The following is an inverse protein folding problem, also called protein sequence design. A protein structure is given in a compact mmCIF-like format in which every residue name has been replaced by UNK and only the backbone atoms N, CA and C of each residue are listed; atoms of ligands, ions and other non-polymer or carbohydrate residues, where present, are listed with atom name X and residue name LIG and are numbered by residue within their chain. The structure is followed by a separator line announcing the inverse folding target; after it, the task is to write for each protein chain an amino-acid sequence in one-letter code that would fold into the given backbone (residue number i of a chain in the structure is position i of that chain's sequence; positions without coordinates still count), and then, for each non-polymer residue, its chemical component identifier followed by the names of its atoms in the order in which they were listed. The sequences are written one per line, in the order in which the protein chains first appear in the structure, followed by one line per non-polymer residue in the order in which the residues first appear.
data_IF_245980851198
#
_entry.id   IF_245980851198
#
_cell.length_a   1.000
_cell.length_b   1.000
_cell.length_c   1.000
_cell.angle_alpha   90.00
_cell.angle_beta   90.00
_cell.angle_gamma   90.00
#
_symmetry.space_group_name_H-M   'P 1'
#
loop_
_entity.id
_entity.type
_entity.pdbx_description
1 polymer ?
#
# COMPACT_ATOMS: atom_id res chain seq x y z
N UNK A 1 -4.45 -20.99 -42.97
CA UNK A 1 -5.06 -19.94 -41.99
C UNK A 1 -6.32 -20.60 -41.97
N UNK A 2 -6.84 -20.76 -40.69
CA UNK A 2 -7.59 -21.39 -39.88
C UNK A 2 -8.79 -20.36 -40.10
N UNK A 3 -8.96 -19.59 -39.80
CA UNK A 3 -9.82 -18.49 -39.78
C UNK A 3 -11.08 -18.69 -41.26
N UNK A 4 -10.53 -18.04 -42.43
CA UNK A 4 -11.48 -18.40 -43.85
C UNK A 4 -12.01 -16.83 -44.07
N UNK A 5 -12.04 -15.89 -43.01
CA UNK A 5 -12.90 -14.81 -42.95
C UNK A 5 -12.90 -13.77 -43.79
N UNK A 6 -13.70 -13.20 -44.23
CA UNK A 6 -13.61 -12.36 -45.23
C UNK A 6 -14.17 -11.13 -44.98
N UNK A 7 -14.28 -10.00 -45.52
CA UNK A 7 -14.78 -8.52 -45.23
C UNK A 7 -14.85 -8.34 -43.71
N UNK A 8 -15.55 -7.67 -42.93
CA UNK A 8 -15.63 -6.91 -41.54
C UNK A 8 -14.77 -7.80 -40.64
N UNK A 9 -14.65 -9.37 -40.79
CA UNK A 9 -14.89 -9.84 -39.41
C UNK A 9 -13.09 -9.97 -40.01
N UNK A 10 -12.30 -10.43 -41.04
CA UNK A 10 -10.79 -9.89 -41.38
C UNK A 10 -10.55 -8.90 -40.62
N UNK A 11 -11.18 -7.64 -40.94
CA UNK A 11 -10.89 -6.20 -40.33
C UNK A 11 -10.57 -6.23 -38.84
N UNK A 12 -11.50 -6.80 -38.05
CA UNK A 12 -11.47 -7.07 -36.73
C UNK A 12 -10.92 -8.24 -36.15
N UNK A 13 -10.38 -9.25 -36.86
CA UNK A 13 -9.05 -9.92 -36.84
C UNK A 13 -8.22 -9.75 -36.62
N UNK A 14 -7.70 -8.53 -37.90
CA UNK A 14 -6.29 -7.98 -37.92
C UNK A 14 -6.50 -6.82 -36.69
N UNK A 15 -7.22 -6.14 -36.44
CA UNK A 15 -7.07 -5.44 -35.15
C UNK A 15 -6.70 -6.21 -34.03
N UNK A 16 -7.90 -7.20 -33.74
CA UNK A 16 -7.20 -7.60 -32.59
C UNK A 16 -5.94 -8.65 -32.42
N UNK A 17 -5.70 -8.62 -33.62
CA UNK A 17 -3.82 -9.45 -33.55
C UNK A 17 -3.05 -8.41 -33.71
N UNK A 18 -3.57 -6.74 -34.16
CA UNK A 18 -2.57 -5.87 -33.34
C UNK A 18 -2.35 -5.71 -32.11
N UNK A 19 -2.95 -5.55 -31.28
CA UNK A 19 -2.97 -5.62 -29.96
C UNK A 19 -2.06 -6.59 -29.28
N UNK A 20 -2.86 -7.69 -29.87
CA UNK A 20 -1.89 -8.99 -29.17
C UNK A 20 -0.34 -9.38 -29.41
N UNK A 21 -0.23 -8.94 -30.36
CA UNK A 21 1.18 -8.56 -31.73
C UNK A 21 1.84 -7.59 -30.66
N UNK A 22 1.37 -6.41 -30.36
CA UNK A 22 2.22 -5.34 -29.41
C UNK A 22 2.36 -5.73 -28.18
N UNK A 23 1.24 -6.48 -27.50
CA UNK A 23 1.45 -7.06 -26.33
C UNK A 23 2.82 -8.05 -26.05
N UNK A 24 2.68 -8.97 -27.20
CA UNK A 24 4.02 -9.66 -27.54
C UNK A 24 5.33 -9.29 -27.41
N UNK A 25 4.72 -7.98 -28.46
CA UNK A 25 6.69 -7.42 -28.36
C UNK A 25 6.91 -6.60 -26.79
N UNK A 26 6.14 -5.91 -26.47
CA UNK A 26 6.54 -5.50 -24.81
C UNK A 26 6.77 -6.76 -24.06
N UNK A 27 5.64 -7.49 -23.89
CA UNK A 27 6.76 -8.73 -22.87
C UNK A 27 7.82 -9.63 -23.38
N UNK A 28 7.83 -9.82 -24.50
CA UNK A 28 9.25 -9.83 -24.89
C UNK A 28 10.42 -8.97 -24.20
N UNK A 29 10.32 -7.69 -24.36
CA UNK A 29 11.16 -6.62 -24.61
C UNK A 29 11.21 -6.71 -22.93
N UNK A 30 10.54 -6.93 -22.36
CA UNK A 30 10.53 -6.71 -20.56
C UNK A 30 11.51 -8.39 -19.99
N UNK A 31 10.75 -9.75 -20.89
CA UNK A 31 11.16 -11.07 -20.27
C UNK A 31 12.63 -11.44 -20.24
N UNK A 32 13.33 -10.82 -21.55
CA UNK A 32 14.75 -11.38 -21.52
C UNK A 32 15.81 -10.13 -21.46
N UNK A 33 16.11 -10.86 -20.04
CA UNK A 33 17.09 -10.30 -18.94
C UNK A 33 18.63 -10.27 -19.77
N UNK A 34 18.53 -10.64 -21.21
CA UNK A 34 19.81 -10.11 -21.87
C UNK A 34 20.09 -8.99 -22.75
N UNK A 35 18.52 -8.80 -23.26
CA UNK A 35 18.48 -7.89 -23.69
C UNK A 35 17.23 -6.51 -23.12
N UNK A 36 18.18 -6.06 -21.94
CA UNK A 36 17.88 -4.73 -21.69
C UNK A 36 17.47 -3.57 -22.41
N UNK A 37 16.24 -3.78 -23.45
CA UNK A 37 16.10 -3.04 -24.61
C UNK A 37 15.85 -1.78 -22.96
N UNK A 38 16.11 -0.54 -24.10
CA UNK A 38 16.48 0.79 -23.79
C UNK A 38 14.84 1.10 -23.89
N UNK A 39 14.22 0.52 -24.70
CA UNK A 39 12.81 1.54 -25.00
C UNK A 39 12.22 0.08 -25.22
N UNK A 40 10.85 0.37 -24.42
CA UNK A 40 9.63 -0.90 -24.60
C UNK A 40 8.40 -0.07 -24.97
N UNK A 41 8.05 -0.99 -26.23
CA UNK A 41 7.05 -0.25 -27.34
C UNK A 41 5.27 -0.19 -27.02
N UNK A 42 5.40 0.45 -25.70
CA UNK A 42 4.14 0.63 -24.96
C UNK A 42 3.12 1.05 -26.00
N UNK A 43 3.39 2.42 -26.91
CA UNK A 43 3.06 2.98 -27.99
C UNK A 43 2.53 2.36 -29.02
N UNK A 44 2.59 1.15 -29.66
CA UNK A 44 2.42 0.49 -31.05
C UNK A 44 0.83 -0.18 -30.74
N UNK A 45 0.23 -0.08 -29.62
CA UNK A 45 -0.94 -0.20 -29.41
C UNK A 45 -1.74 0.27 -27.87
N UNK A 46 -3.08 0.87 -28.56
CA UNK A 46 -4.20 1.48 -26.99
C UNK A 46 -3.98 0.34 -25.88
N UNK A 47 -4.02 -0.92 -25.95
CA UNK A 47 -3.50 -2.03 -25.30
C UNK A 47 -2.60 -2.09 -24.37
N UNK A 48 -1.44 -1.97 -25.08
CA UNK A 48 -0.48 -1.61 -24.37
C UNK A 48 -0.03 -0.41 -23.83
N UNK A 49 -1.04 0.31 -23.75
CA UNK A 49 -0.68 1.94 -23.13
C UNK A 49 -1.25 1.74 -21.93
N UNK A 50 -2.65 1.07 -22.10
CA UNK A 50 -3.41 0.66 -20.55
C UNK A 50 -2.72 0.04 -20.01
N UNK A 51 -2.20 -0.77 -20.24
CA UNK A 51 -1.32 -1.88 -19.68
C UNK A 51 -0.01 -1.65 -19.36
N UNK A 52 0.58 -0.29 -19.28
CA UNK A 52 1.81 -0.30 -19.27
C UNK A 52 1.88 -0.26 -17.88
N UNK A 53 1.41 -0.06 -16.88
CA UNK A 53 1.33 0.17 -15.57
C UNK A 53 1.64 -1.50 -15.10
N UNK A 54 0.71 -2.05 -15.71
CA UNK A 54 0.80 -3.78 -15.31
C UNK A 54 2.02 -4.88 -15.76
N UNK A 55 2.59 -4.36 -16.54
CA UNK A 55 3.55 -4.75 -17.33
C UNK A 55 5.19 -3.86 -16.89
N UNK A 56 5.82 -4.20 -16.05
CA UNK A 56 6.72 -3.46 -16.01
C UNK A 56 7.06 -2.16 -14.98
N UNK A 57 5.52 -1.44 -14.36
CA UNK A 57 5.21 -0.50 -14.21
C UNK A 57 4.75 -0.85 -12.10
N UNK A 58 3.92 -0.04 -11.68
CA UNK A 58 3.57 0.14 -10.59
C UNK A 58 2.34 -0.40 -10.18
N UNK A 59 2.19 -1.73 -10.75
CA UNK A 59 0.89 -2.65 -10.13
C UNK A 59 1.34 -3.51 -9.58
N UNK A 60 0.53 -4.51 -8.79
CA UNK A 60 0.51 -6.16 -8.71
C UNK A 60 -0.14 -6.49 -9.56
N UNK A 61 0.28 -7.24 -10.86
CA UNK A 61 -0.09 -8.37 -11.82
C UNK A 61 0.27 -9.92 -12.11
N UNK A 62 -0.90 -10.12 -12.29
CA UNK A 62 -1.13 -11.85 -12.13
C UNK A 62 -1.85 -12.34 -13.97
N UNK A 63 -1.26 -13.13 -14.26
CA UNK A 63 -1.33 -13.36 -15.69
C UNK A 63 -2.38 -14.90 -15.57
N UNK A 64 -3.29 -15.01 -16.01
CA UNK A 64 -3.65 -16.42 -16.44
C UNK A 64 -3.69 -16.54 -18.02
N UNK A 65 -2.94 -17.95 -18.18
CA UNK A 65 -3.27 -18.34 -19.31
C UNK A 65 -4.25 -19.70 -19.21
N UNK A 66 -4.94 -19.46 -20.44
CA UNK A 66 -5.76 -20.49 -20.49
C UNK A 66 -5.45 -21.19 -21.29
N UNK A 67 -5.33 -22.59 -21.67
CA UNK A 67 -4.76 -23.43 -22.52
C UNK A 67 -5.84 -24.44 -22.78
N UNK A 68 -6.11 -25.38 -24.08
CA UNK A 68 -6.80 -26.37 -24.72
C UNK A 68 -5.94 -27.93 -24.10
N UNK A 69 -6.45 -28.68 -23.38
CA UNK A 69 -5.73 -30.17 -23.44
C UNK A 69 -5.80 -30.93 -25.04
N UNK A 70 -6.85 -30.42 -25.79
CA UNK A 70 -7.01 -31.25 -26.95
C UNK A 70 -5.97 -31.33 -27.64
N UNK A 71 -5.30 -32.50 -28.01
CA UNK A 71 -4.54 -32.53 -29.50
C UNK A 71 -4.07 -31.67 -30.88
N UNK A 72 -5.91 -30.96 -30.91
CA UNK A 72 -6.04 -30.33 -31.96
C UNK A 72 -5.44 -28.53 -31.79
N UNK A 73 -5.14 -28.50 -30.95
CA UNK A 73 -4.92 -27.47 -29.81
C UNK A 73 -2.92 -27.01 -29.67
N UNK A 74 -2.59 -28.48 -29.91
CA UNK A 74 -1.20 -28.64 -29.20
C UNK A 74 -0.07 -27.04 -29.73
N UNK A 75 -0.55 -26.66 -30.64
CA UNK A 75 0.33 -25.97 -31.37
C UNK A 75 0.16 -24.45 -30.56
N UNK A 76 -1.09 -24.23 -30.24
CA UNK A 76 -1.95 -22.88 -29.86
C UNK A 76 -1.71 -22.90 -28.12
N UNK A 77 -1.60 -23.80 -27.75
CA UNK A 77 -1.14 -24.09 -26.07
C UNK A 77 0.42 -24.19 -25.97
N UNK A 78 1.42 -24.56 -26.72
CA UNK A 78 2.12 -24.41 -26.28
C UNK A 78 2.95 -22.63 -26.65
N UNK A 79 2.09 -22.43 -27.92
CA UNK A 79 2.63 -20.69 -27.70
C UNK A 79 2.15 -20.16 -26.74
N UNK A 80 0.90 -20.40 -26.11
CA UNK A 80 0.38 -19.60 -24.85
C UNK A 80 1.06 -19.64 -23.71
N UNK A 81 1.93 -20.93 -23.67
CA UNK A 81 2.85 -21.12 -22.31
C UNK A 81 3.94 -20.99 -22.49
N UNK A 82 4.91 -20.34 -23.67
CA UNK A 82 5.96 -20.26 -24.12
C UNK A 82 5.67 -18.53 -23.95
N UNK A 83 4.56 -17.73 -24.08
CA UNK A 83 3.89 -16.35 -23.96
C UNK A 83 3.96 -16.67 -22.21
N UNK A 84 3.48 -17.07 -21.39
CA UNK A 84 3.07 -16.86 -20.32
C UNK A 84 4.85 -16.90 -19.49
N UNK A 85 5.53 -17.99 -19.74
CA UNK A 85 6.67 -18.21 -19.22
C UNK A 85 7.33 -17.02 -19.50
N UNK A 86 7.53 -16.33 -20.63
CA UNK A 86 7.79 -15.04 -20.71
C UNK A 86 7.81 -13.61 -19.95
N UNK A 87 5.95 -13.76 -19.77
CA UNK A 87 5.65 -12.93 -18.90
C UNK A 87 5.77 -13.34 -17.58
N UNK A 88 6.05 -14.18 -16.91
CA UNK A 88 6.40 -14.31 -15.56
C UNK A 88 8.32 -13.76 -15.68
N UNK A 89 8.95 -13.84 -16.36
CA UNK A 89 10.13 -13.02 -16.10
C UNK A 89 10.33 -11.36 -16.03
N UNK A 90 8.59 -10.60 -16.45
CA UNK A 90 8.79 -9.10 -16.13
C UNK A 90 8.54 -9.03 -14.60
N UNK A 91 9.08 -7.83 -14.27
CA UNK A 91 9.52 -7.65 -12.74
C UNK A 91 8.53 -6.03 -12.71
N UNK A 92 7.62 -5.68 -12.05
CA UNK A 92 7.20 -4.72 -11.66
C UNK A 92 7.89 -4.14 -10.47
N UNK A 93 7.48 -2.78 -10.51
CA UNK A 93 8.25 -1.56 -9.44
C UNK A 93 6.62 -1.31 -8.58
N UNK A 94 6.09 -2.12 -7.46
CA UNK A 94 5.42 -1.49 -6.69
C UNK A 94 5.30 -1.04 -5.88
N UNK A 95 4.71 0.51 -5.53
CA UNK A 95 4.93 1.65 -4.67
C UNK A 95 3.49 1.60 -4.14
N UNK A 96 3.18 1.84 -2.72
CA UNK A 96 2.41 2.55 -2.77
C UNK A 96 1.77 3.78 -2.59
N UNK A 97 0.63 3.84 -3.48
CA UNK A 97 0.06 5.09 -4.40
C UNK A 97 -0.39 6.31 -2.92
N UNK A 98 0.63 6.84 -2.50
CA UNK A 98 0.26 8.06 -1.00
C UNK A 98 -0.07 8.97 -1.84
N UNK A 99 -0.95 10.01 -2.31
CA UNK A 99 -0.93 11.09 -2.44
C UNK A 99 0.06 11.92 -1.43
N UNK A 100 0.87 13.04 -2.26
CA UNK A 100 1.82 13.86 -1.44
C UNK A 100 0.73 14.65 -0.23
N UNK A 101 -0.25 15.46 -0.59
CA UNK A 101 -1.12 16.04 0.26
C UNK A 101 -1.44 14.73 1.07
N UNK A 102 -2.11 13.35 1.05
CA UNK A 102 -2.09 12.55 1.71
C UNK A 102 -0.74 12.32 3.33
N UNK A 103 -0.10 12.13 2.59
CA UNK A 103 1.14 11.69 3.10
C UNK A 103 1.88 13.23 4.05
N UNK A 104 1.73 14.54 3.93
CA UNK A 104 2.02 15.33 4.66
C UNK A 104 0.63 15.49 5.53
N UNK A 105 -0.61 15.16 5.16
CA UNK A 105 -1.67 15.40 6.47
C UNK A 105 -1.33 14.27 7.29
N UNK A 106 -0.45 13.25 6.77
CA UNK A 106 -0.40 12.21 8.19
C UNK A 106 0.94 12.82 8.57
N UNK A 107 1.67 13.33 8.07
CA UNK A 107 2.95 13.80 8.98
C UNK A 107 2.35 14.68 10.05
N UNK A 108 2.04 15.74 9.23
CA UNK A 108 1.46 16.57 10.04
C UNK A 108 0.49 16.33 11.40
N UNK A 109 -0.25 15.62 11.08
CA UNK A 109 -1.27 15.01 12.06
C UNK A 109 -0.78 14.12 13.34
N UNK A 110 0.47 13.08 12.77
CA UNK A 110 1.79 12.90 13.79
C UNK A 110 2.21 13.30 14.82
N UNK A 111 2.74 14.79 13.89
CA UNK A 111 3.23 15.90 14.77
C UNK A 111 2.50 16.75 15.70
N UNK A 112 1.25 16.78 15.18
CA UNK A 112 0.26 17.36 16.38
C UNK A 112 -0.53 16.53 17.15
N UNK A 113 -0.37 15.56 16.86
CA UNK A 113 -0.35 14.66 18.27
C UNK A 113 0.90 14.08 19.01
N UNK A 114 2.24 14.49 18.61
CA UNK A 114 2.71 14.22 19.08
C UNK A 114 3.10 15.74 20.43
N UNK A 115 2.84 16.98 19.66
CA UNK A 115 2.96 18.42 20.43
C UNK A 115 2.03 18.24 21.41
N UNK A 116 0.92 17.89 21.09
CA UNK A 116 -0.33 17.88 22.14
C UNK A 116 -0.32 17.08 23.62
N UNK A 117 0.23 15.46 22.86
CA UNK A 117 1.01 14.94 24.37
C UNK A 117 1.94 15.65 24.96
N UNK A 118 3.07 16.61 24.35
CA UNK A 118 3.92 16.93 25.09
C UNK A 118 3.62 18.27 26.00
N UNK A 119 2.59 18.78 25.30
CA UNK A 119 2.07 20.52 25.83
C UNK A 119 1.27 19.70 27.41
N UNK A 120 0.34 18.39 27.26
CA UNK A 120 -0.45 18.16 27.83
C UNK A 120 0.47 17.47 29.63
N UNK A 121 1.96 16.81 29.05
CA UNK A 121 2.80 16.46 30.29
C UNK A 121 3.67 17.89 31.01
N UNK A 122 3.62 19.19 30.05
CA UNK A 122 3.95 20.28 30.59
C UNK A 122 2.98 21.23 31.45
N UNK A 123 1.55 21.18 31.11
CA UNK A 123 0.06 21.28 31.40
C UNK A 123 -0.40 20.38 32.79
N UNK A 124 0.09 19.54 32.89
CA UNK A 124 -0.14 18.15 33.58
C UNK A 124 0.64 18.71 35.20
N UNK A 125 2.19 19.05 34.47
CA UNK A 125 3.37 19.33 35.38
C UNK A 125 4.19 18.07 35.60
N UNK A 126 3.66 16.84 34.55
CA UNK A 126 4.58 16.00 34.52
C UNK A 126 5.87 15.79 34.09
N UNK A 127 6.27 16.77 33.50
CA UNK A 127 7.30 17.91 32.88
C UNK A 127 7.39 19.04 33.13
N UNK A 128 8.44 19.64 33.71
CA UNK A 128 9.15 20.97 34.20
C UNK A 128 10.41 21.17 33.41
N UNK A 129 10.91 22.54 33.34
CA UNK A 129 11.93 22.74 32.79
C UNK A 129 12.80 23.27 33.40
N UNK A 130 13.62 22.51 34.33
CA UNK A 130 14.83 23.52 35.01
C UNK A 130 14.98 25.00 34.64
N UNK A 131 15.99 25.78 35.51
CA UNK A 131 16.25 27.18 35.16
C UNK A 131 17.47 27.10 34.22
N UNK A 132 17.89 26.55 34.18
CA UNK A 132 19.08 25.57 33.61
C UNK A 132 18.65 24.95 31.86
N UNK A 133 17.30 24.97 31.81
CA UNK A 133 17.05 24.70 30.22
C UNK A 133 16.79 22.85 30.19
N UNK A 134 17.18 22.23 31.20
CA UNK A 134 16.91 21.04 31.28
C UNK A 134 15.78 20.35 31.83
N UNK A 135 15.02 19.34 30.73
CA UNK A 135 13.90 18.73 30.63
C UNK A 135 13.97 17.48 32.08
N UNK A 136 12.93 17.89 32.97
CA UNK A 136 13.06 17.05 34.13
C UNK A 136 11.41 16.30 34.10
N UNK A 137 11.47 15.01 34.21
CA UNK A 137 10.26 14.31 34.72
C UNK A 137 10.07 14.73 36.25
N UNK A 138 8.88 15.32 36.44
CA UNK A 138 8.49 15.64 37.91
C UNK A 138 7.27 14.75 38.06
N UNK A 139 7.69 13.86 39.39
CA UNK A 139 7.20 12.44 39.97
C UNK A 139 5.62 13.25 40.79
N UNK A 140 5.94 14.23 41.47
CA UNK A 140 5.50 15.21 42.29
C UNK A 140 3.72 14.99 41.93
N UNK A 141 3.57 14.72 40.84
CA UNK A 141 1.80 14.79 39.92
C UNK A 141 1.36 13.90 40.37
N UNK A 142 2.06 13.02 39.91
CA UNK A 142 1.73 11.22 39.95
C UNK A 142 1.66 11.01 41.70
N UNK A 143 2.21 11.18 42.35
CA UNK A 143 2.32 11.14 43.84
C UNK A 143 0.92 11.77 44.18
N UNK A 144 0.68 13.01 43.94
CA UNK A 144 0.07 14.19 44.39
C UNK A 144 -1.42 13.40 44.11
N UNK A 145 -1.32 12.63 42.97
CA UNK A 145 -3.15 12.27 42.13
C UNK A 145 -3.30 10.98 42.95
N UNK A 146 -2.34 10.26 43.11
CA UNK A 146 -2.44 9.19 44.49
C UNK A 146 -2.95 9.51 45.83
N UNK A 147 -1.91 10.32 46.36
CA UNK A 147 -2.61 10.67 48.14
C UNK A 147 -3.92 11.96 48.12
N UNK A 148 -4.55 12.40 46.88
CA UNK A 148 -5.66 12.97 46.98
C UNK A 148 -6.62 11.83 46.65
N UNK A 149 -6.37 10.94 45.89
CA UNK A 149 -7.24 9.37 46.33
C UNK A 149 -7.01 9.11 47.42
N UNK A 150 -6.31 8.82 48.03
CA UNK A 150 -6.06 8.16 49.47
C UNK A 150 -6.64 9.05 50.41
N UNK A 151 -6.34 10.59 50.27
CA UNK A 151 -7.33 11.39 51.18
C UNK A 151 -9.18 11.34 51.21
N UNK A 152 -9.77 11.16 49.81
CA UNK A 152 -10.83 11.29 48.97
C UNK A 152 -11.37 9.70 49.83
N UNK A 153 -10.78 8.46 49.77
CA UNK A 153 -11.07 7.32 50.69
C UNK A 153 -11.17 7.54 52.24
N UNK A 154 -9.96 8.09 52.52
CA UNK A 154 -10.12 8.39 53.87
C UNK A 154 -11.29 8.82 54.89
N UNK A 155 -11.28 10.53 53.67
CA UNK A 155 -12.71 11.09 53.88
C UNK A 155 -13.93 10.66 54.34
N UNK A 156 -14.40 9.45 53.07
CA UNK A 156 -15.71 8.70 52.97
C UNK A 156 -15.48 7.46 54.12
N UNK A 157 -14.18 7.35 55.02
CA UNK A 157 -14.47 5.96 55.71
C UNK A 157 -14.90 6.70 56.82
N UNK A 158 -14.32 7.89 57.02
CA UNK A 158 -14.36 9.35 58.43
C UNK A 158 -15.86 9.78 58.98
N UNK A 159 -15.82 9.94 57.49
CA UNK A 159 -17.74 10.35 57.26
C UNK A 159 -18.84 8.96 57.34
N UNK A 160 -18.45 7.96 56.97
CA UNK A 160 -19.03 6.57 57.55
C UNK A 160 -19.00 6.19 58.86
N UNK A 161 -17.84 6.68 59.99
CA UNK A 161 -17.52 6.23 60.84
C UNK A 161 -18.24 7.33 61.85
N UNK A 162 -18.32 8.80 61.41
CA UNK A 162 -19.03 9.68 62.36
C UNK A 162 -20.85 9.40 62.37
N UNK A 163 -21.14 9.11 60.83
CA UNK A 163 -22.50 8.56 60.85
C UNK A 163 -22.93 7.21 61.91
N UNK A 164 -22.26 6.01 62.21
CA UNK A 164 -22.23 5.42 63.06
C UNK A 164 -22.25 5.48 64.49
N UNK A 165 -21.61 6.62 64.87
CA UNK A 165 -21.44 7.11 66.37
C UNK A 165 -22.65 8.25 66.41
N UNK A 166 -22.86 8.41 65.76
CA UNK A 166 -24.06 9.84 65.90
C UNK A 166 -25.74 8.96 65.69
N UNK A 167 -25.70 8.06 65.22
CA UNK A 167 -26.94 6.53 65.16
C UNK A 167 -26.76 5.81 66.43
#
# INVERSE_FOLDING_TARGET
KRTGATGDRAKEGISINCGLLALGNVISALGDRSKRSTHVPYRDSKLTRLLQDSLGGNSQTVMIACISPSDRDFMETLNTLKYANRARNIKNKVMVNQDRASQQISALRTEIARLQMELMEYKTGKRVLGEDGMEGINDLVHENSMLQTENNNLRVRVKAMQETIDA
#
